data_IF_181884345489
#
_entry.id   IF_181884345489
#
_cell.length_a   1.000
_cell.length_b   1.000
_cell.length_c   1.000
_cell.angle_alpha   90.00
_cell.angle_beta   90.00
_cell.angle_gamma   90.00
#
_symmetry.space_group_name_H-M   'P 1'
#
loop_
_entity.id
_entity.type
_entity.pdbx_description
1 polymer ?
#
# COMPACT_ATOMS: atom_id res chain seq x y z
N UNK A 1 19.69 6.52 -20.47
CA UNK A 1 20.49 5.70 -18.84
C UNK A 1 19.41 6.05 -17.92
N UNK A 2 18.63 5.29 -18.02
CA UNK A 2 17.60 5.36 -16.35
C UNK A 2 18.82 4.95 -15.24
N UNK A 3 19.11 6.35 -14.38
CA UNK A 3 19.58 5.55 -13.26
C UNK A 3 18.92 4.85 -12.28
N UNK A 4 19.59 3.76 -11.99
CA UNK A 4 19.42 2.84 -10.88
C UNK A 4 19.28 3.38 -9.42
N UNK A 5 18.28 3.48 -8.91
CA UNK A 5 17.90 3.38 -7.40
C UNK A 5 18.83 3.47 -5.78
N UNK A 6 19.40 3.37 -5.61
CA UNK A 6 19.84 2.86 -4.81
C UNK A 6 19.30 3.30 -2.76
N UNK A 7 18.88 1.81 -2.12
CA UNK A 7 18.98 2.12 -1.03
C UNK A 7 19.81 2.65 -0.17
N UNK A 8 19.67 3.11 1.05
CA UNK A 8 21.01 3.39 2.18
C UNK A 8 21.94 2.14 2.44
N UNK A 9 21.78 0.84 2.21
CA UNK A 9 22.10 -0.25 1.91
C UNK A 9 22.54 -0.56 1.28
N UNK A 10 23.03 0.11 0.07
CA UNK A 10 23.56 -0.24 -1.17
C UNK A 10 22.21 -1.11 -1.94
N UNK A 11 21.61 -1.67 -1.94
CA UNK A 11 20.54 -2.53 -2.55
C UNK A 11 20.20 -1.23 -3.74
N UNK A 12 20.00 -2.08 -5.24
CA UNK A 12 19.52 -1.95 -6.33
C UNK A 12 18.45 -2.12 -6.75
N UNK A 13 17.04 -0.68 -6.67
CA UNK A 13 16.01 -1.54 -7.12
C UNK A 13 15.44 -1.60 -8.77
N UNK A 14 15.82 -2.85 -9.30
CA UNK A 14 15.22 -3.06 -10.94
C UNK A 14 14.00 -4.25 -10.80
N UNK A 15 14.07 -3.82 -12.06
CA UNK A 15 12.52 -4.96 -11.86
C UNK A 15 12.85 -5.87 -12.69
N UNK A 16 12.18 -6.99 -12.57
CA UNK A 16 12.83 -8.24 -13.13
C UNK A 16 12.98 -8.21 -14.25
N UNK A 17 13.88 -8.56 -15.05
CA UNK A 17 13.72 -8.48 -16.76
C UNK A 17 12.77 -9.59 -17.64
N UNK A 18 12.50 -10.28 -16.64
CA UNK A 18 11.85 -12.01 -17.34
C UNK A 18 10.20 -11.20 -17.04
N UNK A 19 9.60 -9.79 -16.79
CA UNK A 19 8.52 -9.66 -16.96
C UNK A 19 7.73 -9.47 -18.26
N UNK A 20 6.76 -10.36 -18.52
CA UNK A 20 6.22 -9.45 -19.72
C UNK A 20 4.81 -8.92 -19.68
N UNK A 21 5.66 -7.64 -19.78
CA UNK A 21 4.73 -6.17 -19.76
C UNK A 21 3.63 -6.08 -20.42
N UNK A 22 4.00 -6.97 -22.02
CA UNK A 22 2.52 -6.71 -22.88
C UNK A 22 1.79 -7.45 -22.53
N UNK A 23 1.95 -8.72 -21.71
CA UNK A 23 0.73 -9.47 -21.02
C UNK A 23 0.01 -8.68 -20.15
N UNK A 24 0.87 -8.48 -19.15
CA UNK A 24 0.27 -7.42 -18.20
C UNK A 24 -0.45 -6.09 -18.61
N UNK A 25 0.20 -5.55 -19.78
CA UNK A 25 -0.35 -4.29 -20.38
C UNK A 25 -1.93 -4.73 -21.02
N UNK A 26 -2.03 -5.96 -21.68
CA UNK A 26 -3.54 -6.56 -22.03
C UNK A 26 -4.65 -6.66 -20.85
N UNK A 27 -4.31 -7.38 -19.81
CA UNK A 27 -5.04 -7.06 -18.86
C UNK A 27 -5.49 -6.20 -18.51
N UNK A 28 -4.88 -5.13 -17.84
CA UNK A 28 -4.76 -3.31 -17.70
C UNK A 28 -5.89 -3.05 -18.89
N UNK A 29 -5.99 -3.34 -19.69
CA UNK A 29 -6.47 -2.72 -20.70
C UNK A 29 -8.18 -3.26 -20.54
N UNK A 30 -8.10 -4.26 -20.77
CA UNK A 30 -9.34 -5.49 -20.43
C UNK A 30 -9.71 -5.13 -19.15
N UNK A 31 -9.42 -4.75 -17.56
CA UNK A 31 -10.02 -5.09 -16.63
C UNK A 31 -10.08 -3.92 -15.78
N UNK A 32 -8.89 -3.18 -16.05
CA UNK A 32 -8.65 -1.86 -15.82
C UNK A 32 -8.14 -2.22 -14.01
N UNK A 33 -7.09 -2.91 -14.13
CA UNK A 33 -6.24 -3.36 -12.58
C UNK A 33 -5.45 -4.72 -13.54
N UNK A 34 -4.17 -4.75 -12.57
CA UNK A 34 -3.72 -6.09 -12.47
C UNK A 34 -2.64 -6.34 -11.47
N UNK A 35 -2.19 -7.53 -11.89
CA UNK A 35 -1.19 -7.94 -10.57
C UNK A 35 0.37 -8.91 -10.85
N UNK A 36 1.28 -7.72 -10.79
CA UNK A 36 2.30 -8.32 -11.69
C UNK A 36 2.95 -8.98 -10.35
N UNK A 37 3.50 -10.56 -10.28
CA UNK A 37 3.89 -11.00 -9.30
C UNK A 37 5.75 -10.85 -9.87
N UNK A 38 6.05 -11.37 -8.84
CA UNK A 38 7.52 -11.30 -8.78
C UNK A 38 8.62 -10.18 -9.76
N UNK A 39 7.89 -8.96 -9.15
CA UNK A 39 8.21 -7.11 -9.54
C UNK A 39 10.02 -7.60 -9.46
N UNK A 40 10.54 -8.00 -8.52
CA UNK A 40 11.99 -7.76 -7.73
C UNK A 40 12.79 -8.98 -8.18
N UNK A 41 13.69 -8.78 -8.17
CA UNK A 41 14.74 -10.10 -7.99
C UNK A 41 14.54 -10.83 -6.55
N UNK A 42 14.32 -12.48 -6.16
CA UNK A 42 14.38 -12.64 -4.64
C UNK A 42 15.00 -12.14 -4.06
N UNK A 43 16.47 -11.57 -4.13
CA UNK A 43 17.48 -10.83 -2.87
C UNK A 43 17.10 -9.79 -2.73
N UNK A 44 16.42 -8.63 -3.77
CA UNK A 44 15.86 -7.38 -3.75
C UNK A 44 14.70 -7.36 -2.40
N UNK A 45 13.68 -8.27 -3.20
CA UNK A 45 12.62 -8.88 -2.35
C UNK A 45 12.74 -8.77 -0.35
N UNK A 46 13.67 -9.78 -0.84
CA UNK A 46 14.17 -9.77 0.67
C UNK A 46 14.70 -8.94 1.32
N UNK A 47 15.35 -8.37 1.05
CA UNK A 47 15.93 -7.22 1.53
C UNK A 47 14.62 -5.81 2.10
N UNK A 48 13.53 -5.61 0.96
CA UNK A 48 13.04 -4.67 1.15
C UNK A 48 11.73 -5.06 2.03
N UNK A 49 11.67 -6.29 2.36
CA UNK A 49 10.54 -7.13 3.41
C UNK A 49 11.31 -6.90 4.83
N UNK A 50 12.81 -7.27 4.53
CA UNK A 50 13.46 -7.02 5.43
C UNK A 50 13.47 -5.64 6.88
N UNK A 51 13.74 -4.65 5.70
CA UNK A 51 13.44 -2.91 5.86
C UNK A 51 12.20 -2.96 6.58
N UNK A 52 11.25 -3.16 5.80
CA UNK A 52 9.57 -3.22 6.20
C UNK A 52 9.11 -4.06 8.02
N UNK A 53 9.94 -5.28 8.28
CA UNK A 53 10.16 -5.91 8.98
C UNK A 53 10.87 -5.02 9.99
N UNK A 54 11.62 -4.34 10.30
CA UNK A 54 12.71 -4.21 11.25
C UNK A 54 13.03 -2.45 11.14
N UNK A 55 13.36 -2.07 10.21
CA UNK A 55 13.30 -0.66 10.29
C UNK A 55 12.60 0.20 10.04
N UNK A 56 10.69 0.27 9.81
CA UNK A 56 10.29 1.34 9.09
C UNK A 56 9.37 1.62 10.64
N UNK A 57 9.56 3.32 10.95
CA UNK A 57 9.13 3.52 12.00
C UNK A 57 7.54 3.80 12.13
N UNK A 58 6.85 2.34 12.35
CA UNK A 58 5.54 2.30 12.34
C UNK A 58 4.86 3.25 13.53
N UNK A 59 4.12 3.85 12.70
CA UNK A 59 2.36 4.83 13.70
C UNK A 59 1.76 4.13 13.29
N UNK A 60 0.32 4.02 14.37
CA UNK A 60 -0.75 3.97 13.97
C UNK A 60 -1.56 4.63 13.36
N UNK A 61 -2.14 4.79 12.07
CA UNK A 61 -2.82 5.81 11.10
C UNK A 61 -4.54 4.92 11.02
N UNK A 62 -5.51 5.91 11.60
CA UNK A 62 -6.61 5.53 12.20
C UNK A 62 -7.57 6.93 11.72
N UNK A 63 -8.89 6.87 11.66
CA UNK A 63 -9.99 7.76 11.37
C UNK A 63 -10.22 7.59 12.96
N UNK A 64 -10.87 8.91 13.82
CA UNK A 64 -11.32 8.85 15.03
C UNK A 64 -12.43 8.58 14.46
N UNK A 65 -13.37 8.58 16.25
CA UNK A 65 -15.17 8.88 15.89
C UNK A 65 -15.46 10.04 15.38
N UNK A 66 -15.08 11.24 14.91
CA UNK A 66 -15.42 12.39 14.40
C UNK A 66 -14.90 12.40 13.20
N UNK A 67 -14.36 11.47 12.69
CA UNK A 67 -14.35 11.81 11.22
C UNK A 67 -12.35 11.86 10.85
N UNK A 68 -11.61 12.54 12.02
CA UNK A 68 -10.43 12.94 11.76
C UNK A 68 -9.62 12.25 11.63
N UNK A 69 -9.22 12.19 10.69
CA UNK A 69 -7.74 11.27 10.09
C UNK A 69 -6.44 11.68 11.69
N UNK A 70 -6.32 10.55 12.48
CA UNK A 70 -5.11 10.55 13.76
C UNK A 70 -3.81 9.61 13.67
N UNK A 71 -2.81 10.24 13.71
CA UNK A 71 -1.77 9.63 13.71
C UNK A 71 -1.09 9.32 14.81
N UNK A 72 -0.89 8.35 15.38
CA UNK A 72 -0.55 7.42 16.56
C UNK A 72 0.80 7.22 16.28
N UNK A 73 2.17 8.03 16.96
CA UNK A 73 3.48 7.31 16.85
C UNK A 73 3.50 6.92 18.49
N UNK A 74 4.95 6.51 18.74
CA UNK A 74 5.18 6.11 19.94
C UNK A 74 5.12 7.29 21.11
N UNK A 75 5.15 8.11 20.74
CA UNK A 75 5.67 9.46 22.06
C UNK A 75 4.02 9.58 21.91
N UNK A 76 3.04 9.53 21.38
CA UNK A 76 1.45 9.47 21.35
C UNK A 76 0.86 8.52 21.97
N UNK A 77 1.41 7.38 21.77
CA UNK A 77 1.27 5.90 22.13
C UNK A 77 1.44 6.14 23.73
N UNK A 78 2.90 6.58 23.97
CA UNK A 78 3.23 6.52 25.51
C UNK A 78 2.66 7.58 26.50
N UNK A 79 2.15 8.51 26.23
CA UNK A 79 1.31 9.22 26.61
C UNK A 79 -0.36 9.31 27.15
N UNK A 80 -1.04 7.96 26.37
CA UNK A 80 -2.36 7.90 26.52
C UNK A 80 -2.01 6.31 27.07
N UNK A 81 -3.32 6.34 27.97
CA UNK A 81 -3.85 5.58 28.59
C UNK A 81 -4.18 3.82 27.80
N UNK A 82 -3.94 2.78 28.08
CA UNK A 82 -4.29 1.69 27.65
C UNK A 82 -5.80 1.77 26.89
N UNK A 83 -7.10 2.04 28.06
CA UNK A 83 -8.68 2.30 27.76
C UNK A 83 -8.82 3.60 26.58
N UNK A 84 -7.64 4.78 26.59
CA UNK A 84 -8.11 6.03 25.58
C UNK A 84 -7.52 5.14 23.99
N UNK A 85 -6.27 4.26 24.69
CA UNK A 85 -6.37 3.63 23.11
C UNK A 85 -7.65 2.55 22.38
N UNK A 86 -7.75 1.76 23.11
CA UNK A 86 -8.87 0.70 22.82
C UNK A 86 -10.01 1.59 22.23
N UNK A 87 -10.57 3.16 23.43
CA UNK A 87 -11.38 3.44 22.78
C UNK A 87 -11.24 4.49 21.47
N UNK A 88 -10.02 4.93 20.90
CA UNK A 88 -9.89 5.16 19.35
C UNK A 88 -10.00 4.22 18.48
N UNK A 89 -9.88 2.88 18.94
CA UNK A 89 -9.36 1.77 18.14
C UNK A 89 -11.15 1.47 17.81
N UNK A 90 -11.56 1.24 18.88
CA UNK A 90 -13.07 0.72 18.45
C UNK A 90 -13.86 1.63 18.19
N UNK A 91 -13.85 2.95 18.65
CA UNK A 91 -14.61 4.02 18.07
C UNK A 91 -14.46 4.07 16.32
N UNK A 92 -12.73 4.05 15.78
CA UNK A 92 -12.50 3.64 14.27
C UNK A 92 -13.72 2.33 13.65
N UNK A 93 -13.14 1.31 13.97
CA UNK A 93 -14.09 0.17 14.11
C UNK A 93 -15.63 0.81 13.67
N UNK A 94 -16.36 1.01 14.64
CA UNK A 94 -17.96 1.58 15.17
C UNK A 94 -18.24 2.45 14.18
N UNK A 95 -17.18 3.47 13.59
CA UNK A 95 -17.55 4.21 12.48
C UNK A 95 -17.42 4.22 11.00
N UNK A 96 -16.60 2.66 11.04
CA UNK A 96 -16.90 2.09 9.72
C UNK A 96 -17.84 1.35 9.01
N UNK A 97 -19.04 1.05 10.46
CA UNK A 97 -20.18 0.38 9.90
C UNK A 97 -21.52 1.65 8.75
N UNK A 98 -21.15 2.74 9.22
CA UNK A 98 -22.04 4.03 8.90
C UNK A 98 -21.25 4.68 7.37
N UNK A 99 -19.66 4.61 7.92
CA UNK A 99 -18.93 6.26 7.38
C UNK A 99 -17.68 5.34 6.52
N UNK A 100 -16.95 6.22 6.15
CA UNK A 100 -15.61 5.97 5.63
C UNK A 100 -14.60 5.64 7.06
N UNK A 101 -13.40 4.87 7.37
CA UNK A 101 -13.09 4.93 8.43
C UNK A 101 -11.71 3.59 7.96
N UNK A 102 -10.85 3.69 8.76
CA UNK A 102 -9.55 2.78 8.65
C UNK A 102 -8.77 2.60 9.84
N UNK A 103 -8.15 1.84 10.02
CA UNK A 103 -6.97 1.65 11.19
C UNK A 103 -6.52 0.40 10.72
N UNK A 104 -4.46 0.95 10.47
CA UNK A 104 -3.60 0.09 10.27
C UNK A 104 -2.43 0.72 10.63
N UNK A 105 -1.31 -0.27 10.54
CA UNK A 105 0.01 0.67 10.71
C UNK A 105 0.47 1.05 9.24
N UNK A 106 0.90 2.56 9.48
CA UNK A 106 1.53 3.10 8.31
C UNK A 106 2.88 3.63 8.78
N UNK A 107 3.41 4.27 7.66
CA UNK A 107 5.17 4.82 7.50
C UNK A 107 5.05 6.30 6.10
N UNK A 108 5.05 7.14 6.17
CA UNK A 108 5.07 8.37 5.07
C UNK A 108 6.43 8.02 4.02
N UNK A 109 6.59 8.00 3.27
CA UNK A 109 8.22 7.26 2.58
C UNK A 109 8.26 8.58 1.31
N UNK A 110 7.22 9.50 0.82
CA UNK A 110 7.45 10.64 0.54
C UNK A 110 7.31 11.58 2.12
N UNK A 111 8.42 12.75 1.72
CA UNK A 111 8.71 13.76 3.08
C UNK A 111 7.35 14.79 2.47
N UNK A 112 6.02 14.65 3.30
CA UNK A 112 5.28 15.86 4.17
C UNK A 112 5.89 16.45 4.57
N UNK A 113 5.43 17.85 5.53
CA UNK A 113 6.32 18.29 6.43
C UNK A 113 7.34 18.23 7.25
N UNK A 114 7.99 18.71 7.50
CA UNK A 114 9.45 18.25 7.98
C UNK A 114 9.55 17.60 9.55
N UNK A 115 8.74 17.08 9.60
CA UNK A 115 8.40 16.46 11.47
C UNK A 115 8.16 14.71 10.91
N UNK A 116 8.06 13.94 10.16
CA UNK A 116 8.23 12.80 9.83
C UNK A 116 9.45 12.22 9.56
N UNK A 117 9.52 11.31 10.82
CA UNK A 117 10.63 10.47 10.70
C UNK A 117 10.19 8.99 9.16
N UNK A 118 10.69 9.88 8.37
CA UNK A 118 11.08 9.05 6.56
C UNK A 118 12.11 8.40 6.89
N UNK A 119 12.06 6.94 6.96
CA UNK A 119 13.10 6.37 6.65
C UNK A 119 14.08 6.44 5.62
N UNK A 120 15.39 6.15 5.87
CA UNK A 120 16.21 6.77 4.65
C UNK A 120 16.11 5.90 3.21
N UNK A 121 15.50 4.66 3.33
CA UNK A 121 15.53 4.00 1.95
C UNK A 121 13.74 4.92 1.25
N UNK A 122 12.97 5.45 1.99
CA UNK A 122 11.85 5.97 1.35
C UNK A 122 11.98 6.98 0.06
N UNK A 123 13.31 7.58 0.26
CA UNK A 123 13.52 8.47 -0.78
C UNK A 123 13.97 7.56 -1.84
N UNK A 124 14.80 6.17 -1.68
CA UNK A 124 15.34 5.39 -3.15
C UNK A 124 13.80 4.74 -4.01
N UNK A 125 12.73 4.67 -2.96
CA UNK A 125 11.79 4.11 -3.50
C UNK A 125 10.85 4.92 -3.91
N UNK A 126 10.97 6.22 -3.51
CA UNK A 126 10.09 7.39 -4.46
C UNK A 126 10.72 7.67 -5.59
N UNK A 127 11.84 7.72 -6.09
CA UNK A 127 13.22 7.81 -6.49
C UNK A 127 12.36 6.48 -7.78
N UNK A 128 12.55 5.01 -7.75
CA UNK A 128 12.24 4.20 -8.07
C UNK A 128 10.55 4.39 -8.90
N UNK A 129 9.59 4.92 -8.42
CA UNK A 129 8.50 5.08 -8.51
C UNK A 129 8.09 6.05 -9.68
N UNK A 130 8.77 7.56 -9.66
CA UNK A 130 8.81 8.32 -9.84
C UNK A 130 9.13 8.54 -11.17
N UNK A 131 10.79 8.24 -11.50
CA UNK A 131 11.61 8.30 -12.82
C UNK A 131 12.32 6.99 -13.36
N UNK A 132 12.06 6.06 -11.83
CA UNK A 132 12.71 4.98 -12.26
C UNK A 132 12.32 3.99 -13.04
N UNK A 133 13.00 2.60 -12.73
CA UNK A 133 12.34 1.96 -13.76
C UNK A 133 11.25 1.32 -13.25
N UNK A 134 10.40 1.10 -12.20
CA UNK A 134 8.80 1.07 -11.89
C UNK A 134 8.09 2.18 -12.21
N UNK A 135 8.21 3.04 -12.60
CA UNK A 135 7.73 4.48 -13.19
C UNK A 135 7.89 4.06 -14.89
N UNK A 136 8.53 3.71 -15.44
CA UNK A 136 8.49 3.10 -16.74
C UNK A 136 7.53 1.70 -16.64
N UNK A 137 7.87 0.99 -15.58
CA UNK A 137 6.74 -0.31 -15.63
C UNK A 137 5.42 -0.12 -15.78
N UNK A 138 5.11 1.15 -14.95
CA UNK A 138 3.70 1.59 -14.62
C UNK A 138 3.12 2.24 -16.00
N UNK A 139 4.23 3.12 -16.27
CA UNK A 139 3.47 3.71 -18.15
C UNK A 139 3.19 2.77 -19.12
N UNK A 140 4.51 1.19 -19.03
CA UNK A 140 4.44 0.45 -20.07
C UNK A 140 3.04 -0.29 -19.79
N UNK A 141 2.85 -0.75 -18.88
CA UNK A 141 1.26 -1.73 -18.44
C UNK A 141 0.50 -0.63 -18.57
N UNK A 142 0.10 0.46 -17.90
CA UNK A 142 -0.92 1.02 -17.69
C UNK A 142 -1.30 2.07 -18.85
N UNK A 143 -0.22 2.77 -19.91
CA UNK A 143 -0.33 3.60 -20.86
C UNK A 143 -0.36 4.73 -20.40
N UNK A 144 -0.54 5.08 -19.20
CA UNK A 144 -0.61 6.31 -18.78
C UNK A 144 0.97 7.17 -19.11
N UNK A 145 0.88 8.53 -19.50
CA UNK A 145 2.19 8.87 -20.32
C UNK A 145 2.72 9.73 -19.60
N UNK A 146 2.11 10.27 -18.69
CA UNK A 146 2.99 11.46 -17.65
C UNK A 146 2.30 10.79 -16.40
N UNK A 147 3.00 10.98 -15.38
CA UNK A 147 2.65 10.79 -14.09
C UNK A 147 3.89 10.91 -13.23
N UNK A 148 3.83 10.66 -11.63
CA UNK A 148 5.01 10.50 -10.85
C UNK A 148 4.15 9.89 -9.44
N UNK A 149 4.94 9.37 -8.40
CA UNK A 149 4.34 8.76 -7.24
C UNK A 149 3.55 10.00 -6.65
N UNK A 150 2.43 10.06 -6.09
CA UNK A 150 2.16 11.46 -5.42
C UNK A 150 1.88 11.15 -3.83
N UNK A 151 1.82 9.86 -3.41
CA UNK A 151 1.35 9.45 -2.30
C UNK A 151 1.79 7.52 -2.49
N UNK A 152 3.25 7.98 -1.44
CA UNK A 152 3.84 6.39 -1.32
C UNK A 152 3.94 6.21 0.19
N UNK A 153 3.39 5.04 0.81
CA UNK A 153 3.57 5.11 3.01
C UNK A 153 3.82 3.39 2.09
N UNK A 154 4.62 2.94 3.54
CA UNK A 154 4.49 1.80 3.91
C UNK A 154 3.50 1.68 4.70
N UNK A 155 2.58 0.31 4.57
CA UNK A 155 1.09 -0.06 5.39
C UNK A 155 1.94 -1.19 5.90
N UNK A 156 0.88 -1.61 7.27
CA UNK A 156 0.66 -2.87 7.48
C UNK A 156 0.03 -3.21 8.15
N UNK A 157 -0.45 -4.17 8.01
CA UNK A 157 -2.20 -4.64 8.43
C UNK A 157 -2.00 -5.81 9.03
N UNK A 158 -2.28 -5.72 10.41
CA UNK A 158 -2.30 -6.68 11.83
C UNK A 158 -3.88 -7.28 11.74
N UNK A 159 -3.92 -8.47 12.60
CA UNK A 159 -5.29 -8.40 13.11
C UNK A 159 -6.03 -7.96 13.70
N UNK A 160 -7.65 -7.57 12.72
CA UNK A 160 -8.06 -6.07 13.45
C UNK A 160 -8.09 -5.08 12.48
N UNK A 161 -7.05 -5.15 11.83
CA UNK A 161 -6.46 -3.24 10.82
C UNK A 161 -7.45 -3.86 9.41
N UNK A 162 -8.01 -2.97 9.25
CA UNK A 162 -8.93 -2.77 8.26
C UNK A 162 -9.26 -1.06 7.18
N UNK A 163 -9.33 -1.13 6.08
CA UNK A 163 -9.74 0.37 4.80
C UNK A 163 -11.38 -0.09 4.58
N UNK A 164 -12.06 0.69 5.21
CA UNK A 164 -13.40 0.76 4.31
C UNK A 164 -13.95 1.07 3.42
N UNK A 165 -15.06 1.33 2.58
CA UNK A 165 -15.15 1.19 1.35
C UNK A 165 -14.86 3.05 1.61
N UNK A 166 -14.08 3.23 0.56
CA UNK A 166 -14.00 4.53 -0.08
C UNK A 166 -13.80 4.90 -1.41
N UNK A 167 -14.00 5.97 -1.97
CA UNK A 167 -14.12 6.44 -3.54
C UNK A 167 -12.76 7.37 -3.74
N UNK A 168 -11.57 6.58 -4.53
CA UNK A 168 -10.93 7.27 -5.40
C UNK A 168 -11.49 8.13 -6.72
N UNK A 169 -11.99 9.61 -6.92
CA UNK A 169 -12.20 10.24 -7.90
C UNK A 169 -11.58 10.48 -8.82
N UNK A 170 -9.92 10.19 -8.36
CA UNK A 170 -9.15 11.19 -9.53
C UNK A 170 -8.98 10.32 -11.17
N UNK A 171 -8.93 11.42 -11.77
CA UNK A 171 -8.61 10.98 -13.24
C UNK A 171 -7.47 10.73 -13.79
N UNK A 172 -7.01 10.07 -14.98
CA UNK A 172 -5.93 9.51 -15.13
C UNK A 172 -4.95 9.47 -13.98
N UNK A 173 -4.83 7.91 -13.13
CA UNK A 173 -4.31 8.54 -12.14
C UNK A 173 -4.67 6.44 -11.84
N UNK A 174 -3.87 5.85 -11.42
CA UNK A 174 -3.64 4.46 -10.93
C UNK A 174 -3.30 4.38 -9.13
N UNK A 175 -3.96 3.64 -8.66
CA UNK A 175 -3.63 3.24 -7.40
C UNK A 175 -2.63 2.10 -7.83
N UNK A 176 -1.38 2.00 -6.84
CA UNK A 176 -0.86 0.93 -6.54
C UNK A 176 -0.55 0.55 -5.09
N UNK A 177 -0.62 -1.10 -4.72
CA UNK A 177 -0.13 -1.61 -3.87
C UNK A 177 1.35 -2.65 -4.51
N UNK A 178 2.40 -2.53 -4.07
CA UNK A 178 3.63 -3.98 -3.62
C UNK A 178 3.67 -4.69 -2.34
N UNK A 179 3.15 -5.82 -2.31
CA UNK A 179 3.26 -6.19 -1.17
C UNK A 179 4.09 -7.26 -0.92
N UNK A 180 4.71 -7.58 0.38
CA UNK A 180 5.63 -8.31 0.81
C UNK A 180 4.73 -9.48 1.59
N UNK A 181 3.72 -9.91 1.69
CA UNK A 181 3.00 -11.10 2.32
C UNK A 181 3.38 -12.44 2.38
N UNK A 182 4.05 -12.92 2.85
CA UNK A 182 5.02 -13.99 2.86
C UNK A 182 3.73 -15.22 3.77
N UNK A 183 3.48 -16.45 2.47
CA UNK A 183 2.61 -17.26 3.19
C UNK A 183 1.30 -16.99 3.45
N UNK A 184 0.88 -15.91 2.55
CA UNK A 184 -0.34 -15.34 3.04
C UNK A 184 -1.30 -16.08 2.54
N UNK A 185 -2.96 -16.31 3.36
CA UNK A 185 -3.71 -17.03 2.84
C UNK A 185 -4.85 -15.93 2.08
N UNK A 186 -6.16 -16.44 1.81
CA UNK A 186 -6.77 -15.86 0.91
C UNK A 186 -7.80 -15.45 2.20
N UNK A 187 -7.89 -16.71 2.70
CA UNK A 187 -9.30 -16.11 3.70
C UNK A 187 -8.85 -15.74 5.27
N UNK A 188 -7.50 -14.85 4.98
CA UNK A 188 -7.26 -14.24 6.02
C UNK A 188 -7.28 -12.56 6.21
N UNK A 189 -8.41 -12.35 4.98
CA UNK A 189 -8.78 -11.30 4.83
C UNK A 189 -7.47 -10.15 4.26
N UNK A 190 -7.44 -8.93 3.82
CA UNK A 190 -6.28 -8.06 3.00
C UNK A 190 -6.47 -7.59 2.61
N UNK A 191 -7.81 -8.51 1.13
CA UNK A 191 -8.01 -8.41 0.32
C UNK A 191 -8.04 -6.93 -0.53
N UNK A 192 -7.58 -6.07 -1.68
CA UNK A 192 -8.08 -5.17 -1.90
C UNK A 192 -9.68 -5.50 -2.89
N UNK A 193 -10.80 -5.24 -2.07
CA UNK A 193 -11.82 -5.27 -2.85
C UNK A 193 -12.34 -4.11 -3.48
N UNK A 194 -12.36 -4.44 -4.68
CA UNK A 194 -12.95 -3.68 -5.77
C UNK A 194 -14.60 -3.54 -6.12
N UNK A 195 -15.05 -2.22 -5.90
CA UNK A 195 -16.95 -2.54 -6.02
C UNK A 195 -17.45 -1.74 -7.18
N UNK A 196 -18.44 -2.26 -7.37
CA UNK A 196 -19.08 -1.87 -8.56
C UNK A 196 -20.02 -0.11 -7.50
N UNK A 197 -20.10 0.52 -8.62
CA UNK A 197 -21.55 1.64 -8.25
C UNK A 197 -22.22 1.40 -7.28
N UNK A 198 -22.87 0.65 -6.82
CA UNK A 198 -24.06 0.03 -6.27
C UNK A 198 -23.36 -0.31 -4.75
N UNK A 199 -21.99 -0.18 -4.83
CA UNK A 199 -21.00 -0.76 -3.49
C UNK A 199 -20.95 -2.64 -3.49
N UNK A 200 -21.47 -3.42 -4.57
CA UNK A 200 -21.18 -4.74 -4.65
C UNK A 200 -19.51 -4.80 -4.77
N UNK A 201 -18.86 -6.16 -4.58
CA UNK A 201 -17.80 -6.64 -4.86
C UNK A 201 -17.77 -6.94 -5.68
N UNK A 202 -16.75 -6.66 -6.60
CA UNK A 202 -16.36 -6.80 -8.35
C UNK A 202 -15.60 -7.91 -8.13
N UNK A 203 -14.41 -8.18 -7.52
CA UNK A 203 -13.48 -8.66 -7.46
C UNK A 203 -12.33 -8.43 -6.05
N UNK A 204 -11.64 -9.54 -5.57
CA UNK A 204 -10.70 -9.30 -4.59
C UNK A 204 -9.64 -9.81 -5.00
N UNK A 205 -8.46 -8.82 -5.02
CA UNK A 205 -7.29 -8.90 -5.20
C UNK A 205 -6.16 -9.33 -3.95
N UNK A 206 -6.02 -10.68 -4.23
CA UNK A 206 -5.06 -11.23 -2.68
C UNK A 206 -3.53 -10.58 -3.16
N UNK A 207 -3.46 -10.50 -1.61
CA UNK A 207 -2.06 -9.97 -1.52
C UNK A 207 -0.88 -11.31 -1.25
N UNK A 208 -0.01 -11.19 -1.87
CA UNK A 208 1.33 -12.05 -1.87
C UNK A 208 2.55 -11.55 -1.98
N UNK A 209 3.67 -12.30 -1.65
CA UNK A 209 4.89 -11.80 -1.77
C UNK A 209 5.48 -11.43 -3.01
N UNK A 210 6.44 -10.18 -2.90
CA UNK A 210 6.76 -9.76 -3.82
C UNK A 210 5.96 -9.49 -5.42
N UNK A 211 4.20 -8.77 -5.07
CA UNK A 211 3.51 -8.15 -6.58
C UNK A 211 2.97 -7.00 -5.90
N UNK A 212 3.34 -6.66 -7.31
CA UNK A 212 2.91 -5.37 -7.67
C UNK A 212 1.66 -5.25 -8.28
N UNK A 213 -0.03 -4.98 -6.96
CA UNK A 213 -1.16 -4.65 -7.88
C UNK A 213 -1.51 -2.87 -8.25
N UNK A 214 -1.75 -2.96 -9.51
CA UNK A 214 -2.51 -1.79 -10.35
C UNK A 214 -3.56 -1.89 -10.20
N UNK A 215 -4.57 -0.82 -10.07
CA UNK A 215 -5.91 -0.44 -10.41
C UNK A 215 -5.64 0.84 -10.77
N UNK A 216 -6.25 1.21 -11.65
CA UNK A 216 -7.68 2.12 -12.73
C UNK A 216 -7.78 3.07 -11.74
N UNK A 217 -7.87 4.50 -11.77
CA UNK A 217 -9.10 5.07 -10.87
C UNK A 217 -9.79 6.06 -12.35
N UNK A 218 -10.83 6.57 -11.84
CA UNK A 218 -11.98 6.56 -10.79
C UNK A 218 -11.73 5.18 -9.80
N UNK A 219 -11.76 4.72 -9.24
CA UNK A 219 -12.02 3.29 -8.33
C UNK A 219 -13.08 3.71 -7.16
N UNK A 220 -13.88 2.41 -6.54
CA UNK A 220 -14.15 2.12 -5.00
C UNK A 220 -13.90 1.30 -4.70
N UNK A 221 -12.80 1.13 -3.57
CA UNK A 221 -12.26 0.16 -3.18
C UNK A 221 -12.48 0.16 -1.70
N UNK A 222 -12.15 -1.26 -0.89
CA UNK A 222 -11.26 -1.21 0.34
C UNK A 222 -10.26 -2.16 0.48
N UNK A 223 -10.31 -1.93 2.17
CA UNK A 223 -9.45 -3.62 2.21
C UNK A 223 -10.25 -4.14 3.28
N UNK A 224 -9.92 -5.56 3.15
CA UNK A 224 -11.12 -6.77 3.51
C UNK A 224 -10.30 -6.70 5.47
N UNK A 225 -11.13 -6.40 6.06
CA UNK A 225 -10.54 -6.84 7.43
C UNK A 225 -9.15 -7.66 7.74
N UNK A 226 -8.53 -7.79 7.97
CA UNK A 226 -7.64 -9.34 8.71
C UNK A 226 -7.84 -9.83 9.91
N UNK A 227 -8.15 -10.81 9.60
CA UNK A 227 -9.20 -12.22 10.59
C UNK A 227 -7.95 -12.30 11.84
N UNK A 228 -8.88 -12.30 12.84
CA UNK A 228 -8.23 -12.36 14.31
C UNK A 228 -7.42 -13.89 14.10
N UNK A 229 -7.09 -14.51 13.05
CA UNK A 229 -6.55 -15.92 13.03
C UNK A 229 -5.01 -15.52 12.02
N UNK A 230 -4.96 -14.78 11.40
CA UNK A 230 -3.92 -14.46 10.33
C UNK A 230 -3.07 -14.72 11.19
N UNK A 231 -1.60 -15.50 10.81
CA UNK A 231 -0.52 -15.74 11.43
C UNK A 231 0.42 -14.59 10.99
N UNK A 232 0.27 -13.45 10.06
CA UNK A 232 1.58 -12.86 9.99
C UNK A 232 0.76 -11.61 9.37
N UNK A 233 1.45 -10.39 9.83
CA UNK A 233 0.65 -9.21 9.06
C UNK A 233 0.79 -9.40 7.96
N UNK A 234 -0.09 -8.51 6.78
CA UNK A 234 0.10 -8.10 5.51
C UNK A 234 0.97 -6.67 5.45
N UNK A 235 2.28 -6.52 4.98
CA UNK A 235 3.33 -5.58 4.78
C UNK A 235 2.99 -4.98 3.61
N UNK A 236 3.12 -3.78 2.73
CA UNK A 236 2.70 -3.82 1.38
C UNK A 236 3.47 -2.11 1.29
N UNK A 237 3.80 -1.34 0.37
CA UNK A 237 4.31 -0.46 -0.13
C UNK A 237 3.21 0.33 -1.13
N UNK A 238 1.82 1.18 -0.49
CA UNK A 238 1.11 1.90 -1.33
C UNK A 238 1.42 3.01 -1.59
N UNK A 239 0.78 3.21 -2.77
CA UNK A 239 0.43 4.34 -3.18
C UNK A 239 -0.25 5.06 -4.21
N UNK A 240 -0.20 6.09 -4.79
CA UNK A 240 -0.79 6.90 -5.71
C UNK A 240 0.02 7.73 -6.87
N UNK A 241 -0.13 6.76 -7.99
CA UNK A 241 0.84 7.34 -9.47
C UNK A 241 -0.08 8.19 -10.24
N UNK A 242 0.39 9.39 -10.70
CA UNK A 242 -0.65 10.22 -11.61
C UNK A 242 -0.26 11.71 -11.82
#
# INVERSE_FOLDING_TARGET
>A
MTGRALTPTGLTLAVNPLLDLGAFARVWREQGYVQVPDLFAPDVAEALYGLLEQQTPWHIRLTGPDGTLMRLDQAMLSSLKDQQIQTLLSGSASRASTDFSHCHLACDLVAGDADTDTPDYGAALAGFFTDGEGADLIRTVTGLSSGAVQELMATCFRPGDFRALDSDTRAQAALFSLDFSRGYRADWGGQWLLHNMAGDIVTGLVPRYNLLTLVALPRRWSVAAIAPYAATPRFALSGTWG
#
